data_IF_745337438294
#
_entry.id   IF_745337438294
#
_cell.length_a   1.000
_cell.length_b   1.000
_cell.length_c   1.000
_cell.angle_alpha   90.00
_cell.angle_beta   90.00
_cell.angle_gamma   90.00
#
_symmetry.space_group_name_H-M   'P 1'
#
loop_
_entity.id
_entity.type
_entity.pdbx_description
1 polymer ?
#
# COMPACT_ATOMS: atom_id res chain seq x y z
N UNK A 1 19.19 7.78 -9.45
CA UNK A 1 18.71 6.82 -9.89
C UNK A 1 17.22 7.50 -10.06
N UNK A 2 16.65 7.54 -11.90
CA UNK A 2 15.13 8.09 -11.63
C UNK A 2 13.89 7.31 -11.23
N UNK A 3 13.27 7.78 -10.66
CA UNK A 3 12.14 6.89 -9.94
C UNK A 3 11.23 5.91 -11.20
N UNK A 4 11.03 4.99 -10.71
CA UNK A 4 10.19 4.39 -11.76
C UNK A 4 8.79 5.00 -11.79
N UNK A 5 8.35 5.08 -13.42
CA UNK A 5 7.18 5.72 -13.26
C UNK A 5 6.17 5.17 -13.66
N UNK A 6 5.11 5.62 -12.43
CA UNK A 6 4.26 4.33 -12.24
C UNK A 6 2.97 5.47 -12.58
N UNK A 7 2.04 4.80 -13.73
CA UNK A 7 0.56 5.44 -14.02
C UNK A 7 0.02 6.07 -13.40
N UNK A 8 0.27 5.16 -12.18
CA UNK A 8 -1.05 5.15 -10.86
C UNK A 8 -0.66 6.78 -10.52
N UNK A 9 0.54 7.31 -10.49
CA UNK A 9 0.97 8.75 -9.74
C UNK A 9 0.51 9.89 -10.76
N UNK A 10 0.18 9.45 -11.89
CA UNK A 10 -0.38 10.80 -13.50
C UNK A 10 -1.64 11.47 -12.48
N UNK A 11 -1.35 13.05 -12.65
CA UNK A 11 -2.60 13.69 -12.33
C UNK A 11 -3.69 14.09 -13.82
N UNK A 12 -4.75 14.50 -13.70
CA UNK A 12 -5.21 14.97 -14.85
C UNK A 12 -4.52 15.66 -16.04
N UNK A 13 -3.96 17.21 -15.20
CA UNK A 13 -2.94 17.69 -16.09
C UNK A 13 -2.26 17.08 -16.49
N UNK A 14 -1.30 16.21 -16.58
CA UNK A 14 -0.25 15.19 -17.26
C UNK A 14 -0.57 14.24 -18.15
N UNK A 15 -1.89 14.18 -18.10
CA UNK A 15 -2.31 13.15 -18.83
C UNK A 15 -3.55 13.31 -20.10
N UNK A 16 -4.20 15.08 -19.87
CA UNK A 16 -5.31 15.83 -20.76
C UNK A 16 -5.02 15.22 -21.98
N UNK A 17 -5.76 15.17 -22.97
CA UNK A 17 -5.54 14.97 -24.00
C UNK A 17 -4.93 16.06 -25.01
N UNK A 18 -5.63 16.97 -24.94
CA UNK A 18 -5.54 18.49 -25.13
C UNK A 18 -4.54 19.37 -24.83
N UNK A 19 -3.87 18.94 -23.81
CA UNK A 19 -2.27 19.03 -23.28
C UNK A 19 -1.02 18.67 -24.18
N UNK A 20 -1.89 17.56 -24.49
CA UNK A 20 -0.44 17.12 -25.58
C UNK A 20 -1.20 16.01 -27.14
N UNK A 21 -0.69 16.75 -27.53
CA UNK A 21 -0.94 16.46 -29.07
C UNK A 21 -0.39 15.25 -29.75
N UNK A 22 -1.41 14.45 -30.43
CA UNK A 22 -0.82 12.91 -30.91
C UNK A 22 -1.15 13.08 -31.80
N UNK A 23 -0.23 12.16 -33.02
CA UNK A 23 -0.68 11.90 -34.40
C UNK A 23 -1.02 10.20 -34.11
N UNK A 24 -1.63 9.75 -34.36
CA UNK A 24 -2.16 8.00 -34.27
C UNK A 24 -1.55 7.54 -36.02
N UNK A 25 -1.66 8.24 -36.15
CA UNK A 25 -0.86 8.06 -38.12
C UNK A 25 0.63 7.51 -37.81
N UNK A 26 1.02 8.56 -37.02
CA UNK A 26 2.84 8.58 -37.17
C UNK A 26 3.26 7.77 -36.14
N UNK A 27 2.12 7.31 -34.81
CA UNK A 27 3.03 6.61 -33.90
C UNK A 27 4.00 5.38 -34.19
N UNK A 28 3.38 4.86 -35.49
CA UNK A 28 3.85 3.63 -35.78
C UNK A 28 5.63 4.10 -35.98
N UNK A 29 5.68 4.92 -36.85
CA UNK A 29 6.66 5.51 -37.62
C UNK A 29 7.74 5.89 -36.37
N UNK A 30 7.22 6.35 -35.77
CA UNK A 30 7.62 7.06 -34.11
C UNK A 30 8.20 6.11 -33.37
N UNK A 31 7.62 5.29 -33.00
CA UNK A 31 7.98 4.21 -32.12
C UNK A 31 9.44 3.08 -32.51
N UNK A 32 9.25 3.03 -34.31
CA UNK A 32 9.94 2.42 -34.51
C UNK A 32 11.57 3.44 -34.60
N UNK A 33 11.30 4.49 -34.60
CA UNK A 33 12.36 5.70 -34.36
C UNK A 33 13.28 5.82 -33.14
N UNK A 34 12.68 4.88 -31.85
CA UNK A 34 12.96 5.09 -30.52
C UNK A 34 14.52 4.26 -30.43
N UNK A 35 15.10 4.61 -29.61
CA UNK A 35 16.48 3.64 -29.24
C UNK A 35 15.89 2.37 -28.84
N UNK A 36 15.25 1.67 -28.04
CA UNK A 36 15.37 0.87 -27.20
C UNK A 36 14.44 0.27 -28.90
N UNK A 37 13.85 0.39 -29.44
CA UNK A 37 13.20 -0.33 -30.78
C UNK A 37 14.33 -1.28 -31.38
N UNK A 38 15.90 -0.66 -31.50
CA UNK A 38 16.57 -1.49 -32.04
C UNK A 38 17.50 -2.61 -31.49
N UNK A 39 16.70 -2.84 -29.80
CA UNK A 39 17.22 -3.72 -29.03
C UNK A 39 16.20 -4.40 -28.62
N UNK A 40 15.52 -4.87 -28.82
CA UNK A 40 14.01 -5.56 -28.80
C UNK A 40 14.47 -6.85 -28.18
N UNK A 41 14.79 -7.57 -27.09
CA UNK A 41 15.23 -8.27 -26.48
C UNK A 41 14.53 -10.11 -26.87
N UNK A 42 15.36 -10.84 -27.37
CA UNK A 42 14.79 -12.34 -27.65
C UNK A 42 14.46 -13.25 -26.26
N UNK A 43 13.28 -13.79 -26.27
CA UNK A 43 13.05 -14.52 -25.05
C UNK A 43 13.71 -15.91 -25.44
N UNK A 44 13.86 -16.74 -24.12
CA UNK A 44 14.38 -17.82 -24.38
C UNK A 44 14.04 -18.80 -24.91
N UNK A 45 14.39 -19.97 -25.58
CA UNK A 45 13.88 -21.21 -26.36
C UNK A 45 13.55 -21.98 -24.88
N UNK A 46 12.30 -21.65 -24.25
CA UNK A 46 11.67 -22.52 -22.95
C UNK A 46 9.94 -22.08 -22.88
N UNK A 47 9.25 -23.16 -22.45
CA UNK A 47 7.80 -23.72 -22.20
C UNK A 47 8.14 -22.57 -21.74
N UNK A 48 6.47 -21.51 -21.67
CA UNK A 48 6.31 -20.21 -20.92
C UNK A 48 6.12 -20.83 -19.33
N UNK A 49 5.74 -21.91 -18.92
CA UNK A 49 5.62 -22.66 -17.54
C UNK A 49 7.42 -22.46 -16.92
N UNK A 50 8.53 -22.45 -17.59
CA UNK A 50 9.41 -22.63 -17.30
C UNK A 50 9.91 -21.09 -16.20
N UNK A 51 10.66 -21.86 -14.92
CA UNK A 51 11.27 -20.61 -14.27
C UNK A 51 11.88 -20.10 -15.39
N UNK A 52 13.09 -20.34 -16.06
CA UNK A 52 13.50 -19.49 -16.94
C UNK A 52 13.10 -18.30 -17.56
N UNK A 53 11.53 -18.65 -17.84
CA UNK A 53 10.82 -17.89 -18.69
C UNK A 53 10.24 -16.26 -17.84
N UNK A 54 10.40 -17.06 -16.80
CA UNK A 54 9.67 -16.09 -15.12
C UNK A 54 10.90 -14.61 -15.54
N UNK A 55 12.38 -15.65 -15.14
CA UNK A 55 13.23 -14.85 -14.59
C UNK A 55 13.62 -13.77 -16.03
N UNK A 56 13.84 -14.31 -16.86
CA UNK A 56 14.18 -13.73 -18.65
C UNK A 56 13.11 -12.52 -18.02
N UNK A 57 11.61 -12.40 -18.10
CA UNK A 57 10.47 -11.64 -18.00
C UNK A 57 10.93 -10.42 -17.27
N UNK A 58 11.39 -10.49 -15.77
CA UNK A 58 11.45 -9.79 -14.58
C UNK A 58 12.94 -8.97 -14.85
N UNK A 59 13.79 -9.68 -16.11
CA UNK A 59 15.28 -8.90 -16.27
C UNK A 59 15.45 -8.56 -17.29
N UNK A 60 15.39 -8.90 -18.37
CA UNK A 60 15.58 -8.17 -19.60
C UNK A 60 14.73 -7.87 -20.42
N UNK A 61 13.32 -8.66 -20.40
CA UNK A 61 11.79 -7.89 -20.44
C UNK A 61 11.44 -6.76 -19.89
N UNK A 62 11.83 -6.97 -18.30
CA UNK A 62 11.08 -5.51 -17.65
C UNK A 62 12.38 -4.35 -17.84
N UNK A 63 13.27 -4.66 -18.13
CA UNK A 63 14.48 -3.52 -18.46
C UNK A 63 13.96 -2.77 -19.74
N UNK A 64 13.88 -3.55 -20.80
CA UNK A 64 13.83 -3.02 -22.23
C UNK A 64 12.26 -2.75 -22.18
N UNK A 65 11.09 -3.35 -21.76
CA UNK A 65 10.05 -2.30 -21.54
C UNK A 65 9.74 -1.05 -20.71
N UNK A 66 10.92 -0.81 -19.43
CA UNK A 66 11.35 0.39 -18.79
C UNK A 66 11.77 1.52 -19.74
N UNK A 67 12.90 0.60 -20.20
CA UNK A 67 13.50 1.40 -21.14
C UNK A 67 12.61 2.38 -22.26
N UNK A 68 11.40 1.51 -22.96
CA UNK A 68 10.69 2.33 -24.19
C UNK A 68 9.42 2.82 -23.38
N UNK A 69 9.10 2.83 -22.18
CA UNK A 69 8.41 3.88 -21.26
C UNK A 69 9.30 4.77 -21.42
N UNK A 70 10.70 5.50 -21.10
CA UNK A 70 11.25 6.38 -20.54
C UNK A 70 11.03 6.80 -22.01
N UNK A 71 11.97 6.32 -23.41
CA UNK A 71 11.96 7.16 -24.29
C UNK A 71 10.22 7.31 -24.78
N UNK A 72 9.31 6.40 -24.79
CA UNK A 72 8.00 6.78 -24.92
C UNK A 72 7.67 8.26 -24.55
N UNK A 73 7.76 8.69 -23.04
CA UNK A 73 7.91 9.78 -21.86
C UNK A 73 8.75 10.66 -22.78
N UNK A 74 10.10 10.61 -23.09
CA UNK A 74 11.11 11.66 -23.38
C UNK A 74 10.10 12.28 -25.14
N UNK A 75 9.44 11.16 -25.75
CA UNK A 75 8.85 11.71 -26.93
C UNK A 75 7.49 12.75 -27.16
N UNK A 76 6.37 11.54 -25.73
CA UNK A 76 5.43 12.45 -25.56
C UNK A 76 4.84 13.09 -24.77
N UNK A 77 5.99 13.17 -23.66
CA UNK A 77 5.42 13.58 -22.77
C UNK A 77 5.23 12.24 -21.30
N UNK A 78 4.77 12.82 -20.24
CA UNK A 78 4.54 12.18 -18.98
C UNK A 78 3.09 11.02 -18.91
N UNK A 79 2.12 11.56 -20.12
CA UNK A 79 1.19 10.44 -20.37
C UNK A 79 1.40 9.25 -21.23
N UNK A 80 2.40 9.37 -21.54
CA UNK A 80 3.02 8.19 -22.79
C UNK A 80 3.09 6.49 -21.55
N UNK A 81 3.78 7.05 -20.27
CA UNK A 81 3.89 5.80 -19.83
C UNK A 81 2.44 4.89 -19.26
N UNK A 82 1.95 5.02 -19.07
CA UNK A 82 0.39 4.00 -19.50
C UNK A 82 0.01 2.91 -20.46
N UNK A 83 0.97 3.18 -21.45
CA UNK A 83 0.94 1.74 -22.71
C UNK A 83 1.05 0.97 -21.87
N UNK A 84 1.73 0.88 -20.99
CA UNK A 84 1.70 -0.69 -20.60
C UNK A 84 1.33 -1.04 -19.02
N UNK A 85 -0.09 -0.26 -18.73
CA UNK A 85 -0.77 -0.70 -17.73
C UNK A 85 -1.77 -1.55 -18.47
N UNK A 86 -1.60 -2.95 -18.32
CA UNK A 86 -2.23 -3.73 -18.86
C UNK A 86 -3.51 -4.34 -18.38
N UNK A 87 -4.39 -4.87 -18.75
CA UNK A 87 -5.57 -5.54 -18.13
C UNK A 87 -4.81 -6.55 -17.49
N UNK A 88 -5.98 -6.76 -15.99
CA UNK A 88 -5.66 -7.88 -14.99
C UNK A 88 -4.71 -8.14 -13.98
N UNK A 89 -3.63 -9.04 -13.95
CA UNK A 89 -2.60 -9.85 -13.40
C UNK A 89 -1.35 -9.07 -14.20
N UNK A 90 -1.56 -8.02 -15.30
CA UNK A 90 -0.75 -7.97 -16.63
C UNK A 90 0.45 -6.98 -15.82
N UNK A 91 1.01 -6.47 -16.74
CA UNK A 91 2.54 -5.81 -16.30
C UNK A 91 2.60 -4.68 -15.15
N UNK A 92 1.55 -3.63 -15.10
CA UNK A 92 1.34 -2.77 -14.23
C UNK A 92 -0.29 -3.40 -13.38
N UNK A 93 -0.76 -3.84 -13.50
CA UNK A 93 -1.87 -4.69 -13.11
C UNK A 93 -2.99 -3.35 -13.28
N UNK A 94 -4.04 -4.17 -13.39
CA UNK A 94 -5.46 -3.43 -13.47
C UNK A 94 -5.93 -2.34 -14.31
N UNK A 95 -4.89 -2.09 -15.30
CA UNK A 95 -4.60 -1.06 -16.19
C UNK A 95 -6.38 -1.30 -17.25
N UNK A 96 -6.36 0.00 -18.17
CA UNK A 96 -7.21 0.03 -19.40
C UNK A 96 -6.52 -0.65 -20.53
N UNK A 97 -5.19 -1.13 -20.65
CA UNK A 97 -4.46 -1.03 -21.35
C UNK A 97 -4.70 -2.92 -21.96
N UNK A 98 -5.61 -3.70 -22.98
CA UNK A 98 -5.60 -5.02 -23.78
C UNK A 98 -4.28 -5.24 -24.43
N UNK A 99 -3.67 -4.53 -25.28
CA UNK A 99 -2.86 -4.90 -26.22
C UNK A 99 -1.60 -5.28 -25.93
N UNK A 100 -1.21 -5.22 -24.45
CA UNK A 100 -0.06 -5.25 -24.02
C UNK A 100 -0.24 -6.30 -22.78
N UNK A 101 0.27 -7.34 -22.10
CA UNK A 101 0.14 -8.15 -21.19
C UNK A 101 1.59 -8.14 -20.73
N UNK A 102 2.31 -8.85 -20.44
CA UNK A 102 3.49 -8.27 -19.98
C UNK A 102 4.65 -8.68 -20.38
N UNK A 103 6.19 -8.23 -19.93
CA UNK A 103 7.25 -9.03 -21.21
C UNK A 103 6.80 -10.47 -21.30
N UNK A 104 6.81 -11.39 -20.64
CA UNK A 104 6.51 -12.61 -21.21
C UNK A 104 5.73 -12.91 -22.00
N UNK A 105 4.43 -12.38 -22.20
CA UNK A 105 3.43 -12.93 -23.18
C UNK A 105 3.52 -11.85 -24.45
N UNK A 106 4.02 -10.77 -24.35
CA UNK A 106 4.19 -9.73 -25.07
C UNK A 106 4.83 -9.50 -26.20
N UNK A 107 6.29 -10.39 -25.75
CA UNK A 107 7.50 -9.37 -26.52
C UNK A 107 7.72 -11.18 -26.84
N UNK A 108 7.84 -10.94 -28.83
CA UNK A 108 8.09 -11.96 -29.32
C UNK A 108 9.08 -11.63 -30.45
N UNK A 109 8.61 -11.55 -31.09
CA UNK A 109 9.81 -10.86 -32.57
C UNK A 109 9.69 -9.36 -32.29
N UNK A 110 11.04 -8.50 -33.19
CA UNK A 110 10.84 -7.27 -32.49
C UNK A 110 10.20 -6.69 -33.30
N UNK A 111 9.87 -6.62 -34.59
CA UNK A 111 8.40 -6.28 -35.37
C UNK A 111 6.99 -6.72 -34.77
N UNK A 112 6.61 -7.61 -34.53
CA UNK A 112 5.45 -7.77 -33.68
C UNK A 112 5.15 -6.99 -32.30
N UNK A 113 6.77 -7.43 -31.63
CA UNK A 113 6.63 -6.42 -30.62
C UNK A 113 6.18 -5.36 -30.17
N UNK A 114 7.11 -4.32 -31.98
CA UNK A 114 6.87 -2.99 -31.63
C UNK A 114 5.74 -2.40 -32.28
N UNK A 115 4.91 -3.63 -32.85
CA UNK A 115 3.46 -3.45 -33.30
C UNK A 115 2.62 -3.45 -32.40
N UNK A 116 2.29 -4.32 -31.24
CA UNK A 116 1.82 -4.03 -29.51
C UNK A 116 2.24 -2.93 -29.16
N UNK A 117 3.71 -2.57 -28.67
CA UNK A 117 3.89 -1.13 -28.29
C UNK A 117 2.92 0.11 -28.70
N UNK A 118 2.92 0.10 -30.32
CA UNK A 118 1.93 1.00 -30.87
C UNK A 118 0.81 0.94 -30.69
N UNK A 119 0.12 -0.24 -30.84
CA UNK A 119 -1.36 -1.07 -30.15
C UNK A 119 -1.92 -0.40 -29.06
N UNK A 120 -0.93 -0.37 -28.13
CA UNK A 120 -1.03 0.02 -26.71
C UNK A 120 -0.96 1.02 -26.30
N UNK A 121 -0.01 1.62 -26.92
CA UNK A 121 -0.02 3.38 -26.69
C UNK A 121 -1.29 3.99 -27.29
N UNK A 122 -1.30 3.42 -28.12
CA UNK A 122 -3.11 4.54 -29.20
C UNK A 122 -4.25 3.66 -28.41
N UNK A 123 -3.96 2.87 -27.75
CA UNK A 123 -5.20 2.25 -27.49
C UNK A 123 -5.58 2.77 -25.44
N UNK A 124 -4.31 3.05 -25.02
CA UNK A 124 -4.07 3.99 -23.77
C UNK A 124 -4.18 5.54 -24.23
N UNK A 125 -4.14 5.96 -25.30
CA UNK A 125 -4.62 7.41 -25.89
C UNK A 125 -6.04 7.30 -25.89
N UNK A 126 -6.94 6.45 -26.62
CA UNK A 126 -7.87 6.48 -26.84
C UNK A 126 -8.79 6.41 -26.17
N UNK A 127 -8.23 5.63 -24.95
CA UNK A 127 -9.01 5.45 -23.38
C UNK A 127 -8.78 7.02 -23.31
N UNK A 128 -7.87 8.12 -22.70
CA UNK A 128 -7.83 9.27 -22.29
C UNK A 128 -8.50 10.51 -23.08
N UNK A 129 -8.75 9.95 -24.61
CA UNK A 129 -9.70 10.86 -25.07
C UNK A 129 -11.16 10.58 -24.84
N UNK A 130 -11.56 9.40 -24.59
CA UNK A 130 -12.85 9.07 -24.56
C UNK A 130 -13.00 9.38 -23.32
N UNK A 131 -12.39 9.44 -22.07
CA UNK A 131 -12.36 10.26 -20.84
C UNK A 131 -12.73 11.35 -20.79
N UNK A 132 -11.53 12.22 -21.72
CA UNK A 132 -12.06 13.77 -21.74
C UNK A 132 -13.06 13.83 -22.33
N UNK A 133 -13.93 13.44 -22.85
CA UNK A 133 -15.11 14.03 -24.04
C UNK A 133 -16.22 13.31 -22.86
N UNK A 134 -16.21 12.11 -22.06
CA UNK A 134 -17.04 11.98 -20.92
C UNK A 134 -17.09 13.09 -19.77
N UNK A 135 -15.50 13.64 -19.84
CA UNK A 135 -15.43 14.67 -18.57
C UNK A 135 -16.66 15.97 -18.94
N UNK A 136 -16.31 16.09 -20.21
CA UNK A 136 -16.76 17.64 -20.73
C UNK A 136 -18.19 17.03 -21.30
N UNK A 137 -19.14 15.76 -21.64
CA UNK A 137 -20.36 15.83 -21.36
C UNK A 137 -21.23 15.58 -20.13
N UNK A 138 -20.55 16.08 -18.58
CA UNK A 138 -20.69 16.02 -17.51
C UNK A 138 -20.31 16.85 -16.85
N UNK A 139 -20.30 18.37 -17.15
CA UNK A 139 -19.91 19.75 -16.67
C UNK A 139 -20.36 19.60 -15.34
N UNK A 140 -19.39 20.28 -14.40
CA UNK A 140 -19.92 20.49 -13.25
C UNK A 140 -18.97 21.90 -12.70
N UNK A 141 -20.36 22.30 -11.79
CA UNK A 141 -19.86 23.92 -11.08
C UNK A 141 -19.46 23.74 -9.83
N UNK A 142 -18.02 23.41 -9.38
CA UNK A 142 -18.08 23.28 -7.47
C UNK A 142 -18.72 24.04 -6.70
N UNK A 143 -19.32 25.79 -7.21
CA UNK A 143 -20.24 26.45 -7.13
C UNK A 143 -21.45 26.31 -6.98
N UNK A 144 -21.56 25.80 -7.28
CA UNK A 144 -23.62 25.10 -7.92
C UNK A 144 -23.76 23.41 -7.24
N UNK A 145 -22.91 22.89 -6.94
CA UNK A 145 -23.04 21.23 -6.35
C UNK A 145 -24.08 21.06 -5.91
N UNK A 146 -24.78 21.57 -5.02
CA UNK A 146 -26.11 21.42 -4.50
C UNK A 146 -27.16 21.52 -5.65
N UNK A 147 -27.72 22.14 -6.78
CA UNK A 147 -28.67 22.04 -7.72
C UNK A 147 -28.52 20.92 -9.08
N UNK A 148 -26.61 20.75 -8.37
CA UNK A 148 -25.97 19.38 -9.68
C UNK A 148 -26.10 18.25 -9.35
N UNK A 149 -26.28 18.11 -7.81
CA UNK A 149 -26.10 16.61 -7.41
C UNK A 149 -26.44 15.51 -8.11
N UNK A 150 -28.01 15.71 -8.77
CA UNK A 150 -28.48 14.29 -9.76
C UNK A 150 -27.40 14.27 -11.48
N UNK A 151 -26.90 15.07 -11.56
CA UNK A 151 -25.73 15.08 -12.73
C UNK A 151 -24.50 14.60 -12.22
N UNK A 152 -24.33 14.96 -10.76
CA UNK A 152 -22.84 14.21 -10.29
C UNK A 152 -22.98 12.76 -9.92
N UNK A 153 -24.32 11.94 -9.33
CA UNK A 153 -24.78 10.73 -9.36
C UNK A 153 -24.36 10.15 -10.92
N UNK A 154 -25.25 10.50 -11.87
CA UNK A 154 -25.04 10.40 -13.22
C UNK A 154 -23.62 10.28 -13.76
N UNK A 155 -22.98 11.03 -13.68
CA UNK A 155 -21.59 11.04 -14.07
C UNK A 155 -20.26 10.14 -13.13
N UNK A 156 -20.33 10.00 -11.80
CA UNK A 156 -19.55 8.95 -10.69
C UNK A 156 -20.72 7.51 -11.56
N UNK A 157 -21.17 7.44 -11.37
CA UNK A 157 -22.08 5.96 -11.94
C UNK A 157 -21.48 5.41 -13.45
N UNK A 158 -22.20 5.92 -14.56
CA UNK A 158 -21.28 6.12 -15.60
C UNK A 158 -19.77 6.14 -15.94
N UNK A 159 -19.21 6.70 -15.34
CA UNK A 159 -17.58 6.79 -15.01
C UNK A 159 -17.22 5.04 -14.30
N UNK A 160 -17.63 5.17 -13.47
CA UNK A 160 -17.25 3.60 -13.28
C UNK A 160 -18.01 2.40 -14.00
N UNK A 161 -18.82 2.45 -14.54
CA UNK A 161 -19.43 1.38 -15.41
C UNK A 161 -18.16 1.45 -16.60
N UNK A 162 -18.23 2.86 -16.98
CA UNK A 162 -16.99 2.40 -18.23
C UNK A 162 -15.65 2.27 -17.92
N UNK A 163 -14.71 2.40 -16.79
CA UNK A 163 -14.11 1.59 -16.11
C UNK A 163 -14.09 0.05 -15.97
N UNK A 164 -15.04 -0.27 -15.20
CA UNK A 164 -15.65 -1.86 -15.23
C UNK A 164 -15.87 -2.32 -16.95
N UNK A 165 -16.18 -1.67 -17.77
CA UNK A 165 -16.41 -2.80 -19.01
C UNK A 165 -15.28 -2.89 -19.40
N UNK A 166 -14.36 -1.24 -19.35
CA UNK A 166 -13.13 -1.52 -19.74
C UNK A 166 -12.11 -2.13 -19.78
N UNK A 167 -11.88 -2.89 -18.41
CA UNK A 167 -10.95 -3.20 -17.64
C UNK A 167 -11.89 -4.96 -17.33
N UNK A 168 -12.79 -4.98 -17.37
CA UNK A 168 -13.41 -6.33 -16.96
C UNK A 168 -13.78 -6.50 -15.60
N UNK A 169 -13.80 -5.79 -14.34
CA UNK A 169 -13.58 -5.76 -13.08
C UNK A 169 -12.48 -6.84 -12.99
N UNK A 170 -11.05 -6.74 -13.39
CA UNK A 170 -10.04 -7.92 -13.62
C UNK A 170 -9.44 -7.48 -12.15
N UNK A 171 -8.05 -8.19 -11.70
CA UNK A 171 -7.29 -7.79 -11.23
C UNK A 171 -7.11 -6.38 -11.03
N UNK A 172 -6.76 -5.49 -9.84
CA UNK A 172 -6.10 -4.13 -10.05
C UNK A 172 -7.45 -3.24 -10.19
N UNK A 173 -8.19 -3.74 -10.96
CA UNK A 173 -9.54 -2.19 -11.53
C UNK A 173 -9.58 -1.48 -10.80
N UNK A 174 -9.96 -1.44 -9.46
CA UNK A 174 -10.52 -0.51 -8.76
C UNK A 174 -9.36 0.49 -8.05
N UNK A 175 -8.19 0.17 -8.03
CA UNK A 175 -7.44 1.41 -8.30
C UNK A 175 -7.34 2.53 -9.61
N UNK A 176 -7.39 1.78 -11.19
CA UNK A 176 -7.62 2.70 -12.14
C UNK A 176 -8.91 3.50 -11.94
N UNK A 177 -10.19 2.83 -11.41
CA UNK A 177 -11.37 3.35 -10.72
C UNK A 177 -11.86 4.44 -10.38
N UNK A 178 -10.59 4.69 -8.82
CA UNK A 178 -10.67 5.86 -8.09
C UNK A 178 -9.67 6.50 -8.45
N UNK A 179 -8.66 6.45 -9.21
CA UNK A 179 -7.83 7.11 -10.42
C UNK A 179 -8.68 8.11 -11.33
N UNK A 180 -10.35 7.62 -12.50
CA UNK A 180 -10.49 8.23 -13.15
C UNK A 180 -11.18 9.25 -12.78
N UNK A 181 -12.36 8.28 -11.25
CA UNK A 181 -12.88 9.56 -10.53
C UNK A 181 -12.32 10.58 -9.77
N UNK A 182 -10.73 10.42 -9.62
CA UNK A 182 -10.26 11.60 -9.04
C UNK A 182 -9.74 12.32 -10.45
N UNK A 183 -9.40 11.76 -11.50
CA UNK A 183 -9.48 12.99 -12.75
C UNK A 183 -10.99 13.69 -12.72
N UNK A 184 -11.77 13.83 -13.18
CA UNK A 184 -13.22 13.89 -13.44
C UNK A 184 -13.27 15.01 -12.12
N UNK A 185 -12.62 14.74 -11.01
CA UNK A 185 -13.02 15.85 -9.65
C UNK A 185 -11.86 16.89 -10.34
N UNK A 186 -10.47 16.71 -10.75
CA UNK A 186 -9.45 17.79 -10.70
C UNK A 186 -9.28 18.22 -12.10
N UNK A 187 -10.58 17.71 -13.14
CA UNK A 187 -11.25 18.50 -14.08
C UNK A 187 -12.00 20.08 -13.94
N UNK A 188 -12.95 19.49 -13.13
CA UNK A 188 -13.78 20.27 -12.74
C UNK A 188 -13.44 21.50 -11.16
N UNK A 189 -12.01 21.29 -10.73
CA UNK A 189 -11.49 22.72 -9.89
C UNK A 189 -10.99 21.78 -8.64
N UNK A 190 -11.71 20.46 -8.39
CA UNK A 190 -11.50 20.15 -7.21
C UNK A 190 -9.75 19.47 -6.74
N UNK A 191 -9.16 20.00 -5.65
CA UNK A 191 -7.99 19.93 -5.22
C UNK A 191 -7.50 18.27 -5.43
N UNK A 192 -6.72 18.04 -6.09
CA UNK A 192 -6.26 16.50 -6.60
C UNK A 192 -6.10 15.98 -5.46
N UNK A 193 -5.90 16.43 -4.08
CA UNK A 193 -5.64 15.26 -2.68
C UNK A 193 -7.15 15.24 -2.54
N UNK A 194 -7.85 16.35 -2.70
CA UNK A 194 -9.83 16.37 -1.84
C UNK A 194 -10.06 15.32 -2.58
N UNK A 195 -10.33 15.32 -4.03
CA UNK A 195 -10.81 14.58 -5.22
C UNK A 195 -10.33 12.94 -4.99
N UNK A 196 -8.88 12.51 -4.54
CA UNK A 196 -8.99 11.59 -4.18
C UNK A 196 -9.54 11.02 -2.83
N UNK A 197 -9.19 12.10 -1.28
CA UNK A 197 -10.37 11.57 -0.36
C UNK A 197 -11.63 11.42 -0.30
N UNK A 198 -12.53 12.69 -1.38
CA UNK A 198 -14.15 11.67 -1.94
C UNK A 198 -13.88 10.88 -2.15
N UNK A 199 -13.24 10.26 -3.20
CA UNK A 199 -13.26 9.29 -4.04
C UNK A 199 -13.24 7.92 -2.65
N UNK A 200 -11.90 8.15 -2.07
CA UNK A 200 -11.64 6.96 -1.19
C UNK A 200 -12.93 7.01 -0.11
N UNK A 201 -13.38 7.80 0.22
CA UNK A 201 -14.58 7.78 0.83
C UNK A 201 -15.53 7.15 0.41
N UNK A 202 -16.14 7.71 -0.46
CA UNK A 202 -17.30 6.99 -1.43
C UNK A 202 -16.92 5.31 -1.81
N UNK A 203 -16.05 4.95 -2.18
CA UNK A 203 -15.61 3.92 -2.90
C UNK A 203 -15.59 2.91 -1.16
N UNK A 204 -14.85 3.11 -0.47
CA UNK A 204 -14.61 2.61 0.98
C UNK A 204 -14.36 0.90 0.95
N UNK A 205 -13.57 1.03 0.06
CA UNK A 205 -13.03 -1.15 -0.10
C UNK A 205 -14.51 -1.67 -0.73
N UNK A 206 -15.03 -0.99 -0.68
CA UNK A 206 -16.26 -1.91 -1.70
C UNK A 206 -16.25 -2.73 -2.58
N UNK A 207 -15.29 -2.28 -2.96
CA UNK A 207 -14.41 -2.60 -4.71
C UNK A 207 -13.84 -4.11 -4.41
N UNK A 208 -13.85 -5.21 -5.43
CA UNK A 208 -13.20 -5.99 -4.99
C UNK A 208 -12.45 -6.53 -6.63
N UNK A 209 -11.54 -7.56 -6.90
CA UNK A 209 -10.96 -7.83 -8.28
C UNK A 209 -12.06 -9.09 -8.11
N UNK A 210 -11.73 -9.37 -9.13
CA UNK A 210 -12.92 -10.13 -10.11
C UNK A 210 -14.54 -10.31 -9.51
N UNK A 211 -14.98 -9.31 -9.57
CA UNK A 211 -16.55 -8.98 -8.53
C UNK A 211 -17.50 -8.43 -9.78
N UNK A 212 -18.20 -9.22 -10.49
CA UNK A 212 -19.15 -7.80 -10.92
C UNK A 212 -19.73 -7.04 -10.22
N UNK A 213 -19.66 -5.92 -10.12
CA UNK A 213 -20.26 -4.51 -9.62
C UNK A 213 -21.84 -5.02 -9.65
N UNK A 214 -22.77 -4.75 -8.67
CA UNK A 214 -24.01 -4.99 -8.94
C UNK A 214 -24.27 -3.53 -9.17
N UNK A 215 -25.52 -3.06 -9.97
CA UNK A 215 -25.94 -1.57 -10.75
C UNK A 215 -26.76 -1.07 -8.83
N UNK A 216 -26.72 -1.78 -8.14
CA UNK A 216 -27.20 -1.11 -6.92
C UNK A 216 -25.99 -0.98 -6.41
N UNK A 217 -24.65 -1.77 -6.31
CA UNK A 217 -23.69 -1.11 -5.38
C UNK A 217 -22.91 0.01 -6.04
N UNK A 218 -23.15 0.24 -7.63
CA UNK A 218 -22.84 1.26 -8.35
C UNK A 218 -23.53 2.56 -8.02
N UNK A 219 -24.96 2.38 -8.28
CA UNK A 219 -25.80 3.39 -7.61
C UNK A 219 -25.57 4.10 -6.24
N UNK A 220 -25.11 2.92 -4.98
CA UNK A 220 -24.89 3.78 -3.78
C UNK A 220 -23.52 4.42 -3.49
N UNK A 221 -22.45 4.19 -4.11
CA UNK A 221 -21.12 4.80 -4.51
C UNK A 221 -21.51 5.95 -5.36
N UNK A 222 -21.83 6.19 -5.85
CA UNK A 222 -22.31 7.51 -6.84
C UNK A 222 -23.12 8.43 -5.90
N UNK A 223 -24.14 7.92 -5.19
CA UNK A 223 -24.87 8.53 -4.55
C UNK A 223 -23.90 9.24 -3.06
N UNK A 224 -23.16 8.41 -3.14
CA UNK A 224 -22.11 8.61 -1.39
C UNK A 224 -21.46 9.74 -1.66
N UNK A 225 -20.93 9.46 -2.73
CA UNK A 225 -19.97 10.43 -3.93
C UNK A 225 -20.46 12.14 -4.13
N UNK A 226 -21.83 11.85 -4.32
CA UNK A 226 -22.75 13.23 -4.77
C UNK A 226 -23.00 14.11 -3.11
N UNK A 227 -22.83 13.19 -2.15
CA UNK A 227 -23.30 13.40 -0.96
C UNK A 227 -21.92 13.90 0.47
N UNK A 228 -20.95 13.37 -0.30
CA UNK A 228 -19.86 13.98 0.12
C UNK A 228 -19.25 14.87 0.13
N UNK A 229 -19.26 15.69 -1.15
CA UNK A 229 -18.91 16.97 -1.58
C UNK A 229 -19.74 18.09 -0.60
N UNK A 230 -18.57 19.21 -0.59
CA UNK A 230 -18.66 19.87 0.35
C UNK A 230 -20.10 20.76 -0.18
N UNK A 231 -21.07 21.33 0.88
CA UNK A 231 -22.10 22.21 0.99
C UNK A 231 -21.74 22.99 1.30
N UNK A 232 -21.87 24.13 0.13
CA UNK A 232 -21.76 25.88 -0.16
C UNK A 232 -21.05 26.69 0.80
N UNK A 233 -20.06 27.15 1.29
CA UNK A 233 -19.53 27.78 1.82
C UNK A 233 -18.67 28.73 1.56
N UNK A 234 -18.06 30.07 1.57
CA UNK A 234 -17.12 31.42 1.58
C UNK A 234 -16.34 31.07 2.20
N UNK A 235 -15.32 31.87 2.51
CA UNK A 235 -13.74 31.88 2.82
C UNK A 235 -13.41 31.30 4.36
N UNK A 236 -12.59 30.02 4.16
CA UNK A 236 -11.80 29.95 5.16
C UNK A 236 -11.98 29.86 6.56
N UNK A 237 -13.05 28.85 7.15
CA UNK A 237 -13.48 28.85 8.58
C UNK A 237 -11.98 27.78 8.93
N UNK A 238 -11.12 28.26 9.62
CA UNK A 238 -10.42 27.47 10.95
C UNK A 238 -11.08 26.21 11.50
N UNK A 239 -10.76 24.87 11.14
CA UNK A 239 -10.84 23.46 11.63
C UNK A 239 -11.40 23.34 12.99
N UNK A 240 -12.96 23.34 13.39
CA UNK A 240 -13.14 22.69 14.26
C UNK A 240 -11.82 21.39 14.88
N UNK A 241 -12.69 20.61 16.48
CA UNK A 241 -10.80 19.12 16.71
C UNK A 241 -11.28 18.45 15.62
N UNK A 242 -10.89 18.25 14.54
CA UNK A 242 -10.83 17.15 13.65
C UNK A 242 -10.52 15.58 14.56
N UNK A 243 -11.39 14.69 13.66
CA UNK A 243 -11.56 13.53 14.32
C UNK A 243 -9.88 12.56 14.99
N UNK A 244 -10.19 12.55 16.19
CA UNK A 244 -8.39 11.67 16.96
C UNK A 244 -8.47 10.59 16.57
N UNK A 245 -7.92 9.93 15.26
CA UNK A 245 -7.71 8.90 14.91
C UNK A 245 -6.81 8.00 16.03
N UNK A 246 -5.68 7.98 17.52
CA UNK A 246 -5.24 7.51 18.05
C UNK A 246 -6.53 7.28 18.64
N UNK A 247 -7.30 8.00 19.47
CA UNK A 247 -8.52 7.70 20.41
C UNK A 247 -9.52 6.49 19.43
N UNK A 248 -9.48 6.40 18.22
CA UNK A 248 -10.58 5.88 17.30
C UNK A 248 -9.97 4.50 17.58
N UNK A 249 -7.91 4.38 16.85
CA UNK A 249 -7.72 3.38 17.17
C UNK A 249 -7.72 2.83 18.73
N UNK A 250 -7.13 3.30 19.48
CA UNK A 250 -7.50 2.74 21.25
C UNK A 250 -8.97 2.54 21.54
N UNK A 251 -9.85 2.61 20.89
CA UNK A 251 -11.22 2.16 20.97
C UNK A 251 -11.60 0.89 20.40
N UNK A 252 -10.86 0.84 18.89
CA UNK A 252 -10.57 -0.69 18.02
C UNK A 252 -10.09 -1.30 18.65
N UNK A 253 -8.63 -1.26 19.33
CA UNK A 253 -7.88 -2.03 19.74
C UNK A 253 -8.47 -3.37 20.96
N UNK A 254 -9.31 -2.65 21.56
CA UNK A 254 -9.95 -3.25 22.66
C UNK A 254 -11.36 -4.13 22.06
N UNK A 255 -11.59 -4.17 20.86
CA UNK A 255 -12.80 -4.82 20.23
C UNK A 255 -12.38 -5.38 19.41
N UNK A 256 -10.94 -5.85 18.96
CA UNK A 256 -10.75 -6.64 18.12
C UNK A 256 -10.93 -7.94 18.92
N UNK A 257 -10.96 -9.18 18.39
CA UNK A 257 -11.32 -10.14 18.86
C UNK A 257 -9.50 -10.99 18.55
N UNK A 258 -8.74 -10.31 19.05
CA UNK A 258 -7.27 -10.76 18.97
C UNK A 258 -7.01 -12.53 19.62
N UNK A 259 -7.89 -12.94 20.29
CA UNK A 259 -7.98 -14.49 20.85
C UNK A 259 -8.56 -15.42 19.68
N UNK A 260 -9.03 -15.05 18.40
CA UNK A 260 -9.53 -15.58 17.54
C UNK A 260 -8.64 -16.41 16.33
N UNK A 261 -7.28 -15.28 16.44
CA UNK A 261 -6.28 -15.59 15.38
C UNK A 261 -5.99 -16.97 15.28
N UNK A 262 -5.87 -17.17 13.53
CA UNK A 262 -5.03 -17.95 13.77
C UNK A 262 -3.85 -18.86 13.78
N UNK A 263 -3.73 -20.35 14.24
CA UNK A 263 -2.70 -20.77 15.00
C UNK A 263 -1.91 -21.85 13.93
N UNK A 264 -2.19 -21.15 12.79
CA UNK A 264 -1.27 -21.90 11.64
C UNK A 264 0.36 -21.92 11.90
N UNK A 265 0.76 -20.65 12.24
CA UNK A 265 2.13 -21.06 12.38
C UNK A 265 2.51 -21.38 14.02
N UNK A 266 1.78 -21.65 15.44
CA UNK A 266 1.74 -22.54 15.89
C UNK A 266 2.88 -21.98 16.91
N UNK A 267 3.40 -22.88 18.08
CA UNK A 267 4.13 -21.86 19.01
C UNK A 267 5.61 -22.13 19.07
N UNK A 268 6.70 -21.70 19.67
CA UNK A 268 7.89 -21.64 19.52
C UNK A 268 9.16 -21.04 18.69
N UNK A 269 10.50 -21.48 19.25
CA UNK A 269 11.33 -20.49 18.10
C UNK A 269 11.33 -21.19 17.18
N UNK A 270 11.68 -20.66 15.77
CA UNK A 270 12.11 -21.13 14.31
C UNK A 270 13.29 -19.64 13.92
N UNK A 271 14.30 -20.54 13.44
CA UNK A 271 15.24 -19.79 12.68
C UNK A 271 14.84 -20.21 11.38
N UNK A 272 14.72 -18.57 10.92
CA UNK A 272 14.20 -19.12 8.82
C UNK A 272 15.57 -19.10 8.38
N UNK A 273 15.53 -19.84 6.93
CA UNK A 273 16.25 -20.25 5.82
C UNK A 273 17.06 -18.74 5.38
N UNK A 274 16.28 -17.96 5.22
CA UNK A 274 16.42 -16.42 4.89
C UNK A 274 16.46 -15.40 5.91
N UNK A 275 16.80 -14.89 6.42
CA UNK A 275 16.75 -13.34 6.82
C UNK A 275 15.50 -12.39 6.36
N UNK A 276 14.65 -13.15 6.63
CA UNK A 276 13.85 -11.89 5.51
C UNK A 276 13.79 -11.04 5.85
N UNK A 277 13.74 -10.00 7.20
CA UNK A 277 13.77 -9.18 7.46
C UNK A 277 15.60 -7.97 7.10
N UNK A 278 16.21 -8.86 6.98
CA UNK A 278 17.59 -8.15 6.56
C UNK A 278 17.90 -8.14 5.14
N UNK A 279 17.12 -9.02 4.30
CA UNK A 279 16.99 -9.39 2.73
C UNK A 279 16.50 -8.02 2.36
N UNK A 280 15.19 -7.79 2.94
CA UNK A 280 14.12 -6.85 2.75
C UNK A 280 14.96 -4.86 2.48
N UNK A 281 15.49 -5.08 3.79
CA UNK A 281 16.30 -3.91 3.51
C UNK A 281 17.18 -3.75 2.72
N UNK A 282 18.35 -4.83 2.41
CA UNK A 282 19.03 -4.43 1.64
C UNK A 282 18.88 -4.56 -0.13
N UNK A 283 17.80 -4.85 -0.14
CA UNK A 283 16.84 -4.76 -1.36
C UNK A 283 16.01 -3.79 -1.96
N UNK A 284 15.32 -3.53 -0.87
CA UNK A 284 13.98 -2.34 -0.71
C UNK A 284 14.67 -1.25 -0.46
N UNK A 285 14.94 -1.27 0.55
CA UNK A 285 15.76 0.43 0.89
C UNK A 285 17.02 0.77 0.90
N UNK A 286 17.75 -0.28 0.36
CA UNK A 286 18.93 -0.06 -0.05
C UNK A 286 18.59 0.79 -1.57
N UNK A 287 18.08 0.25 -2.25
CA UNK A 287 17.70 0.78 -3.58
C UNK A 287 17.10 2.28 -3.44
N UNK A 288 16.37 2.52 -2.68
CA UNK A 288 16.03 4.16 -2.05
C UNK A 288 16.63 5.05 -1.89
N UNK A 289 17.54 4.52 -0.74
CA UNK A 289 18.49 5.17 0.50
C UNK A 289 19.67 4.38 1.10
N UNK A 290 20.96 4.42 0.58
CA UNK A 290 21.44 3.60 1.33
C UNK A 290 22.21 3.75 2.14
N UNK A 291 22.17 4.62 2.73
CA UNK A 291 22.53 5.32 4.49
C UNK A 291 21.62 5.04 5.09
N UNK A 292 20.17 5.59 4.83
CA UNK A 292 18.85 4.61 5.34
C UNK A 292 19.28 3.40 5.37
N UNK A 293 19.42 2.76 4.72
CA UNK A 293 19.49 1.17 5.04
C UNK A 293 20.79 0.95 6.11
N UNK A 294 21.49 1.16 5.79
CA UNK A 294 22.73 0.81 6.68
C UNK A 294 22.86 1.35 8.12
N UNK A 295 21.76 2.44 8.34
CA UNK A 295 21.17 3.03 9.71
C UNK A 295 20.11 1.90 10.35
N UNK A 296 19.31 1.22 9.10
CA UNK A 296 17.71 0.45 9.41
C UNK A 296 18.48 -1.07 9.56
N UNK A 297 19.81 -1.37 9.16
CA UNK A 297 20.25 -2.62 9.43
C UNK A 297 21.11 -2.35 10.35
N UNK A 298 21.93 -1.45 11.31
CA UNK A 298 21.95 -1.52 12.68
C UNK A 298 21.16 -1.28 13.59
N UNK A 299 19.91 -0.66 13.02
CA UNK A 299 19.16 -0.89 14.02
C UNK A 299 18.36 -2.61 14.45
N UNK A 300 18.15 -3.09 13.41
CA UNK A 300 17.60 -4.63 13.13
C UNK A 300 18.81 -5.29 14.10
N UNK A 301 19.85 -5.34 14.05
CA UNK A 301 21.44 -5.71 14.69
C UNK A 301 20.86 -5.73 16.45
N UNK A 302 20.91 -4.11 16.67
CA UNK A 302 20.41 -3.76 18.31
C UNK A 302 19.16 -4.63 18.62
N UNK A 303 17.89 -4.30 18.12
CA UNK A 303 16.43 -4.79 18.31
C UNK A 303 16.86 -6.27 18.88
N UNK A 304 17.63 -6.93 17.81
CA UNK A 304 17.83 -8.60 18.43
C UNK A 304 18.40 -8.88 19.49
N UNK A 305 19.98 -7.96 19.86
CA UNK A 305 20.69 -7.96 20.94
C UNK A 305 19.66 -7.69 21.76
N UNK A 306 18.53 -6.42 21.93
CA UNK A 306 17.51 -5.95 23.11
C UNK A 306 16.69 -7.13 23.69
N UNK A 307 16.25 -7.86 22.43
CA UNK A 307 15.19 -9.03 22.19
C UNK A 307 15.92 -9.92 23.30
N UNK A 308 17.42 -10.64 22.97
CA UNK A 308 17.87 -11.47 23.07
C UNK A 308 17.99 -11.36 25.19
N UNK A 309 18.11 -10.09 25.25
CA UNK A 309 18.47 -9.82 26.61
C UNK A 309 17.07 -9.07 27.40
N UNK A 310 16.01 -9.40 26.75
CA UNK A 310 14.85 -9.45 27.54
C UNK A 310 14.65 -7.79 28.09
N UNK A 311 14.74 -6.96 27.49
CA UNK A 311 14.59 -5.48 27.45
C UNK A 311 13.22 -5.33 27.73
N UNK A 312 12.67 -4.18 28.11
CA UNK A 312 11.20 -3.72 28.24
C UNK A 312 10.76 -3.44 26.77
N UNK A 313 10.05 -3.81 26.31
CA UNK A 313 9.73 -2.84 24.94
C UNK A 313 8.55 -1.86 25.35
N UNK A 314 9.09 -0.23 25.43
CA UNK A 314 8.96 0.88 25.49
C UNK A 314 9.42 2.05 24.60
N UNK A 315 8.90 3.32 24.64
CA UNK A 315 9.59 4.10 23.91
C UNK A 315 11.03 4.33 23.85
N UNK A 316 11.70 4.36 25.07
CA UNK A 316 13.22 4.92 25.46
C UNK A 316 13.64 3.63 24.43
N UNK A 317 13.04 1.86 24.12
CA UNK A 317 13.69 0.96 23.16
C UNK A 317 13.60 1.75 21.92
N UNK A 318 11.84 1.67 21.66
CA UNK A 318 11.78 2.27 19.96
C UNK A 318 12.70 3.94 20.16
N UNK A 319 13.31 4.56 20.72
CA UNK A 319 13.80 6.03 20.08
C UNK A 319 15.46 5.76 20.27
N UNK A 320 16.11 4.16 20.42
CA UNK A 320 16.92 4.12 20.52
C UNK A 320 17.54 3.56 18.93
N UNK A 321 16.23 2.89 18.70
CA UNK A 321 16.83 2.25 17.35
C UNK A 321 16.27 3.19 16.21
N UNK A 322 15.00 4.16 17.04
CA UNK A 322 15.00 5.03 15.69
C UNK A 322 16.14 6.19 15.12
N UNK A 323 17.11 6.31 16.53
CA UNK A 323 18.43 7.43 16.41
C UNK A 323 19.42 6.49 15.29
N UNK A 324 19.10 5.02 15.10
CA UNK A 324 20.23 4.63 13.96
C UNK A 324 19.64 4.73 12.60
N UNK A 325 17.92 4.28 12.36
CA UNK A 325 16.89 5.03 11.63
C UNK A 325 16.89 6.10 10.75
N UNK A 326 16.87 7.01 11.52
CA UNK A 326 17.04 8.64 11.05
C UNK A 326 18.72 9.10 10.85
N UNK A 327 19.48 8.24 11.06
CA UNK A 327 20.93 8.91 11.58
C UNK A 327 21.28 10.20 12.19
N UNK A 328 20.56 10.14 13.11
CA UNK A 328 20.53 11.60 14.11
C UNK A 328 21.79 11.10 15.28
N UNK A 329 22.41 12.26 15.77
CA UNK A 329 23.40 12.04 16.51
C UNK A 329 23.05 12.27 18.50
N UNK A 330 21.91 12.39 18.24
CA UNK A 330 21.07 12.04 19.70
C UNK A 330 19.65 11.76 19.05
N UNK A 331 19.05 10.39 20.43
CA UNK A 331 17.73 9.89 20.44
C UNK A 331 16.85 10.94 19.63
N UNK A 332 15.95 10.81 18.91
CA UNK A 332 14.49 11.77 18.86
C UNK A 332 13.79 11.72 19.75
N UNK A 333 13.65 13.33 19.74
CA UNK A 333 12.45 13.12 20.99
C UNK A 333 11.03 12.64 20.69
N UNK A 334 10.14 12.72 21.94
CA UNK A 334 8.46 11.93 21.45
C UNK A 334 7.90 13.00 21.23
N UNK A 335 6.88 13.10 19.96
CA UNK A 335 5.77 14.74 19.02
C UNK A 335 5.93 15.53 20.90
N UNK A 336 5.37 16.32 20.35
CA UNK A 336 5.20 17.43 21.62
C UNK A 336 3.66 18.27 20.79
N UNK A 337 3.78 17.60 19.75
CA UNK A 337 2.15 18.31 19.05
C UNK A 337 1.51 17.10 18.32
N UNK A 338 0.19 17.07 17.98
CA UNK A 338 -0.69 16.33 17.15
C UNK A 338 0.17 15.60 15.77
N UNK A 339 0.01 14.43 15.61
CA UNK A 339 0.87 14.16 14.35
C UNK A 339 -0.06 13.93 13.00
N UNK A 340 0.42 14.14 12.21
CA UNK A 340 -0.24 14.04 10.82
C UNK A 340 0.15 12.76 10.20
N UNK A 341 -0.80 12.07 9.61
CA UNK A 341 -0.30 10.51 8.52
C UNK A 341 -1.10 10.64 7.39
N UNK A 342 -0.70 10.18 6.33
CA UNK A 342 -1.39 9.86 5.29
C UNK A 342 -1.92 10.84 4.72
N UNK A 343 -0.56 11.71 4.73
CA UNK A 343 -0.97 13.00 3.68
C UNK A 343 -2.08 14.05 4.61
N UNK A 344 -2.31 13.84 5.85
CA UNK A 344 -3.08 14.61 6.91
C UNK A 344 -4.75 13.79 7.15
N UNK A 345 -4.84 12.83 6.49
CA UNK A 345 -6.28 12.36 6.62
C UNK A 345 -6.28 11.61 7.96
N UNK A 346 -4.87 11.26 8.54
CA UNK A 346 -5.45 11.08 9.83
C UNK A 346 -4.28 11.86 10.56
N UNK A 347 -5.09 12.35 11.60
CA UNK A 347 -5.18 12.84 12.80
C UNK A 347 -4.84 12.45 14.30
N UNK A 348 -3.64 12.15 14.34
CA UNK A 348 -3.27 11.46 15.88
C UNK A 348 -3.21 12.45 17.05
N UNK A 349 -4.08 12.65 18.33
CA UNK A 349 -4.09 13.88 19.37
C UNK A 349 -2.63 13.46 20.27
N UNK A 350 -2.84 14.41 21.03
CA UNK A 350 -1.37 13.90 21.89
C UNK A 350 -1.91 15.07 23.35
N UNK A 351 -1.77 13.74 24.32
CA UNK A 351 -2.34 14.00 25.89
C UNK A 351 -1.32 13.98 26.41
N UNK A 352 -0.96 14.52 27.62
CA UNK A 352 -0.10 14.57 28.31
C UNK A 352 0.11 13.02 28.83
N UNK A 353 -0.51 12.29 28.92
CA UNK A 353 -0.23 10.70 29.22
C UNK A 353 -0.15 10.06 28.11
N UNK A 354 -0.19 10.44 26.43
CA UNK A 354 -0.05 9.62 25.26
C UNK A 354 1.50 8.80 25.52
N UNK A 355 2.27 8.98 25.94
CA UNK A 355 3.56 8.35 26.39
C UNK A 355 3.23 7.37 26.69
N UNK A 356 2.88 6.99 27.96
CA UNK A 356 2.21 6.67 29.00
C UNK A 356 1.55 5.32 28.76
N UNK A 357 0.72 5.91 27.66
CA UNK A 357 -0.21 5.39 27.06
C UNK A 357 0.05 4.21 26.13
N UNK A 358 1.36 4.75 25.19
CA UNK A 358 2.48 4.22 24.35
C UNK A 358 2.97 3.23 25.10
N UNK A 359 3.41 3.11 25.99
CA UNK A 359 4.28 2.55 27.03
C UNK A 359 3.86 1.34 27.38
N UNK A 360 2.13 1.64 27.85
CA UNK A 360 1.56 0.65 28.08
C UNK A 360 1.19 -0.87 27.41
N UNK A 361 0.57 0.12 26.58
CA UNK A 361 0.19 0.08 24.93
C UNK A 361 1.30 -1.66 24.44
N UNK A 362 2.71 -1.19 24.28
CA UNK A 362 3.65 -1.90 23.78
C UNK A 362 3.85 -2.98 25.12
N UNK A 363 4.20 -2.91 25.99
CA UNK A 363 3.91 -3.52 27.48
C UNK A 363 3.52 -4.78 26.93
N UNK A 364 1.89 -4.94 26.96
CA UNK A 364 0.84 -5.72 26.59
C UNK A 364 1.25 -6.40 25.88
N UNK A 365 1.58 -5.60 24.41
CA UNK A 365 1.94 -6.59 23.35
C UNK A 365 3.36 -7.25 23.11
N UNK A 366 4.04 -6.86 24.23
CA UNK A 366 5.18 -7.39 24.97
C UNK A 366 5.31 -8.76 25.86
N UNK A 367 3.81 -8.92 26.59
CA UNK A 367 3.78 -9.60 27.62
C UNK A 367 4.06 -11.13 27.02
N UNK A 368 5.23 -12.18 27.41
CA UNK A 368 4.81 -13.67 26.98
C UNK A 368 3.75 -14.44 27.79
N UNK A 369 3.29 -15.59 26.81
CA UNK A 369 3.05 -16.47 27.11
C UNK A 369 3.59 -17.58 28.58
N UNK A 370 3.86 -16.83 29.95
CA UNK A 370 4.21 -17.19 30.81
C UNK A 370 5.37 -18.78 31.24
N UNK A 371 6.34 -18.33 31.61
CA UNK A 371 7.04 -19.09 32.59
C UNK A 371 6.74 -18.39 33.94
N UNK A 372 5.25 -19.62 34.55
CA UNK A 372 5.03 -18.88 35.85
C UNK A 372 6.07 -19.24 37.17
N UNK A 373 6.46 -18.08 37.39
CA UNK A 373 7.56 -18.61 38.31
C UNK A 373 7.99 -17.11 38.96
N UNK A 374 7.37 -16.14 39.80
CA UNK A 374 7.70 -15.60 40.96
C UNK A 374 6.25 -15.89 41.95
N UNK A 375 6.37 -15.84 42.82
CA UNK A 375 5.90 -16.13 44.10
C UNK A 375 5.47 -14.56 44.06
N UNK A 376 3.89 -14.23 44.41
CA UNK A 376 3.98 -12.89 45.85
C UNK A 376 2.21 -12.89 45.97
N UNK A 377 1.68 -12.81 46.60
CA UNK A 377 0.53 -12.25 47.04
C UNK A 377 -0.90 -12.34 46.18
N UNK A 378 -1.61 -12.95 46.44
CA UNK A 378 -3.01 -13.70 47.23
C UNK A 378 -4.09 -12.40 46.69
N UNK A 379 -5.39 -12.77 46.25
CA UNK A 379 -6.85 -12.92 46.66
C UNK A 379 -7.27 -11.85 45.78
N UNK A 380 -7.86 -12.21 44.42
CA UNK A 380 -9.52 -11.70 44.44
C UNK A 380 -9.98 -13.05 43.85
N UNK A 381 -11.03 -13.71 44.08
CA UNK A 381 -12.09 -14.49 44.40
C UNK A 381 -12.86 -14.09 42.93
N UNK A 382 -13.02 -14.24 41.60
CA UNK A 382 -13.81 -14.47 40.85
C UNK A 382 -14.08 -15.59 39.72
N UNK A 383 -14.82 -16.16 39.21
CA UNK A 383 -14.98 -17.13 38.57
C UNK A 383 -14.17 -17.76 37.48
N UNK A 384 -13.86 -19.23 37.80
CA UNK A 384 -12.53 -19.76 36.91
C UNK A 384 -12.62 -20.03 35.23
N UNK A 385 -13.69 -18.90 34.64
CA UNK A 385 -13.70 -19.11 33.46
C UNK A 385 -12.66 -18.06 32.75
N UNK A 386 -12.30 -17.02 33.26
CA UNK A 386 -11.82 -15.63 32.57
C UNK A 386 -9.68 -16.00 33.24
N UNK A 387 -9.31 -17.26 33.47
CA UNK A 387 -7.94 -17.38 33.08
C UNK A 387 -7.18 -16.63 31.30
N UNK A 388 -6.87 -15.59 31.87
CA UNK A 388 -6.43 -15.22 30.46
C UNK A 388 -5.36 -15.24 29.90
N UNK A 389 -6.18 -16.45 28.25
CA UNK A 389 -5.63 -16.67 27.33
C UNK A 389 -4.56 -15.33 26.83
N UNK A 390 -3.40 -15.72 27.36
CA UNK A 390 -2.52 -14.63 26.77
C UNK A 390 -2.42 -14.75 25.36
N UNK A 391 -2.68 -13.88 24.50
CA UNK A 391 -2.30 -13.54 22.68
C UNK A 391 -1.40 -14.58 21.95
N UNK A 392 -1.81 -15.05 21.31
CA UNK A 392 -0.90 -15.68 19.86
C UNK A 392 0.04 -14.99 19.68
N UNK A 393 1.45 -15.34 19.17
CA UNK A 393 2.68 -14.79 18.80
C UNK A 393 2.06 -13.46 17.99
N UNK A 394 1.41 -13.76 16.52
CA UNK A 394 1.25 -13.42 15.57
C UNK A 394 0.59 -12.17 16.01
N UNK A 395 -0.48 -12.47 17.05
CA UNK A 395 -1.82 -10.94 16.95
C UNK A 395 -0.36 -10.38 17.96
N UNK A 396 0.05 -10.45 18.79
CA UNK A 396 0.60 -9.59 19.71
C UNK A 396 1.72 -9.12 18.82
N UNK A 397 2.49 -9.32 17.90
CA UNK A 397 3.41 -8.55 17.23
C UNK A 397 2.91 -7.72 15.85
N UNK A 398 1.46 -7.77 15.66
CA UNK A 398 0.61 -7.30 15.09
C UNK A 398 0.15 -5.91 15.60
N UNK A 399 -0.34 -6.57 16.73
CA UNK A 399 -0.63 -5.35 17.94
C UNK A 399 0.32 -4.55 18.23
N UNK A 400 1.73 -4.48 18.51
CA UNK A 400 2.36 -3.94 18.67
C UNK A 400 3.18 -3.10 17.29
N UNK A 401 3.02 -3.31 16.59
CA UNK A 401 3.00 -2.62 14.82
C UNK A 401 1.87 -1.44 14.77
N UNK A 402 0.91 -1.90 14.76
CA UNK A 402 -0.21 -0.94 14.81
C UNK A 402 -0.36 -0.08 15.73
N UNK A 403 0.45 -0.08 17.55
CA UNK A 403 0.37 0.94 18.18
C UNK A 403 1.44 1.70 17.77
N UNK A 404 2.14 1.17 17.31
CA UNK A 404 3.23 2.17 16.83
C UNK A 404 3.21 3.10 15.79
N UNK A 405 2.20 2.30 14.68
CA UNK A 405 1.61 3.32 13.39
C UNK A 405 1.05 4.48 14.09
N UNK A 406 -0.22 3.85 15.17
CA UNK A 406 -1.41 5.27 15.48
C UNK A 406 -0.87 5.89 16.72
N UNK A 407 0.14 5.58 17.26
CA UNK A 407 0.87 6.70 18.38
C UNK A 407 1.39 7.50 17.66
N UNK A 408 2.20 7.09 16.88
CA UNK A 408 2.88 7.84 15.73
C UNK A 408 3.70 8.54 16.34
N UNK A 409 5.06 8.09 17.17
CA UNK A 409 6.08 8.74 18.41
C UNK A 409 7.33 9.95 17.64
N UNK A 410 7.12 9.40 16.52
CA UNK A 410 8.64 10.70 15.92
C UNK A 410 7.55 11.20 15.12
N UNK A 411 8.67 12.40 14.26
CA UNK A 411 8.20 12.88 13.52
C UNK A 411 8.74 12.34 11.93
N UNK A 412 9.11 11.60 11.79
CA UNK A 412 9.88 10.55 10.57
C UNK A 412 10.13 9.37 11.00
N UNK A 413 9.63 8.27 9.90
CA UNK A 413 10.22 7.05 10.32
C UNK A 413 9.51 6.08 11.31
N UNK A 414 8.34 6.64 11.53
CA UNK A 414 6.84 5.37 12.46
C UNK A 414 6.94 4.42 11.66
N UNK A 415 6.67 4.04 10.26
CA UNK A 415 6.16 2.73 9.60
C UNK A 415 7.77 1.97 10.12
N UNK A 416 8.68 2.55 10.18
CA UNK A 416 10.11 1.96 9.76
C UNK A 416 10.17 1.39 11.42
N UNK A 417 10.00 2.18 12.48
CA UNK A 417 9.69 1.36 13.60
C UNK A 417 8.93 0.87 14.13
N UNK A 418 7.85 0.79 13.46
CA UNK A 418 6.48 0.08 13.93
C UNK A 418 7.08 -1.50 13.09
N UNK A 419 7.64 -1.46 12.23
CA UNK A 419 8.23 -2.87 11.56
C UNK A 419 9.48 -3.44 12.49
N UNK A 420 10.03 -2.42 13.12
CA UNK A 420 11.27 -2.82 13.91
C UNK A 420 10.38 -3.70 16.00
N UNK A 421 9.36 -2.88 15.95
CA UNK A 421 8.59 -3.38 17.05
C UNK A 421 7.82 -4.78 16.61
N UNK A 422 7.12 -5.12 15.33
CA UNK A 422 6.98 -6.64 15.34
C UNK A 422 7.82 -7.06 15.28
N UNK A 423 8.98 -6.82 14.61
CA UNK A 423 10.09 -7.84 14.68
C UNK A 423 10.87 -8.33 16.15
N UNK A 424 10.69 -7.25 16.95
CA UNK A 424 11.48 -7.42 18.25
C UNK A 424 10.09 -8.36 19.13
N UNK A 425 8.67 -8.49 18.77
CA UNK A 425 7.96 -9.29 19.44
C UNK A 425 8.50 -10.38 19.18
N UNK A 426 8.45 -10.77 17.80
CA UNK A 426 8.94 -12.56 17.21
C UNK A 426 10.58 -12.50 17.70
N UNK A 427 11.63 -11.30 17.48
CA UNK A 427 12.38 -11.98 18.16
C UNK A 427 12.54 -12.23 19.75
N UNK A 428 12.01 -11.86 20.33
CA UNK A 428 11.88 -12.10 21.48
C UNK A 428 11.38 -13.26 22.29
N UNK A 429 10.83 -14.21 21.24
CA UNK A 429 10.20 -15.47 21.22
C UNK A 429 11.27 -16.42 20.52
N UNK A 430 12.23 -15.74 20.29
CA UNK A 430 13.43 -16.65 19.38
C UNK A 430 12.80 -17.37 17.96
N UNK A 431 11.90 -15.86 17.15
CA UNK A 431 11.36 -16.36 15.98
C UNK A 431 11.79 -14.81 15.27
N UNK A 432 12.25 -15.73 14.05
CA UNK A 432 12.38 -14.56 12.72
C UNK A 432 11.82 -15.45 11.67
N UNK A 433 11.47 -14.23 10.21
CA UNK A 433 10.35 -14.74 9.46
C UNK A 433 11.69 -14.70 8.20
N UNK A 434 11.08 -15.55 7.40
CA UNK A 434 11.80 -16.19 6.09
C UNK A 434 11.41 -14.75 4.88
N UNK A 435 10.21 -14.05 5.31
CA UNK A 435 10.13 -13.02 4.52
C UNK A 435 8.76 -11.66 4.79
N UNK A 436 9.09 -11.06 5.13
CA UNK A 436 8.25 -9.54 5.18
C UNK A 436 8.13 -8.64 4.58
N UNK A 437 7.93 -9.02 3.11
CA UNK A 437 8.06 -7.56 1.95
C UNK A 437 6.61 -7.83 1.95
N UNK A 438 5.32 -7.67 2.48
CA UNK A 438 4.26 -7.32 2.48
C UNK A 438 3.82 -6.48 3.84
N UNK A 439 4.49 -6.79 4.78
CA UNK A 439 4.55 -6.03 6.22
C UNK A 439 4.59 -4.41 5.87
N UNK A 440 5.38 -4.31 4.75
CA UNK A 440 6.00 -2.65 4.50
C UNK A 440 5.38 -1.96 3.24
N UNK A 441 4.48 -2.80 2.65
CA UNK A 441 3.65 -2.50 1.27
C UNK A 441 2.18 -1.74 1.53
N UNK A 442 1.55 -2.15 3.03
CA UNK A 442 0.32 -1.83 3.28
C UNK A 442 0.24 -0.71 4.11
N UNK A 443 -1.02 -0.29 3.91
CA UNK A 443 -1.66 1.05 5.08
C UNK A 443 -2.51 0.65 5.32
N UNK A 444 -2.57 0.47 6.87
CA UNK A 444 -3.78 0.22 7.70
C UNK A 444 -4.52 1.35 8.25
N UNK A 445 -6.41 1.20 8.31
CA UNK A 445 -6.66 2.34 9.22
C UNK A 445 -7.27 2.26 10.68
N UNK A 446 -7.08 3.39 10.83
CA UNK A 446 -7.22 3.50 12.72
C UNK A 446 -8.70 2.98 13.21
N UNK A 447 -9.61 2.70 12.20
CA UNK A 447 -10.66 2.33 12.23
C UNK A 447 -11.67 1.28 12.14
N UNK A 448 -10.71 0.14 11.09
CA UNK A 448 -11.35 -1.16 10.98
C UNK A 448 -10.67 -2.25 11.70
N UNK A 449 -11.75 -2.87 12.37
CA UNK A 449 -10.94 -4.47 13.05
C UNK A 449 -10.38 -5.28 12.62
N UNK A 450 -10.90 -5.31 10.91
CA UNK A 450 -10.80 -6.16 9.95
C UNK A 450 -9.15 -5.87 9.40
N UNK A 451 -8.55 -4.86 9.41
CA UNK A 451 -7.31 -4.44 8.94
C UNK A 451 -6.13 -5.32 9.97
N UNK A 452 -6.71 -5.07 11.33
CA UNK A 452 -5.98 -6.02 12.60
C UNK A 452 -6.22 -7.39 12.39
N UNK A 453 -6.82 -7.88 11.97
CA UNK A 453 -7.08 -9.37 11.90
C UNK A 453 -6.27 -9.43 10.56
N UNK A 454 -6.01 -8.98 9.77
CA UNK A 454 -5.39 -8.94 8.29
C UNK A 454 -4.13 -9.09 8.59
N UNK A 455 -3.49 -8.08 9.15
CA UNK A 455 -2.31 -7.83 9.39
C UNK A 455 -1.95 -9.69 10.69
N UNK A 456 -2.57 -9.24 11.64
CA UNK A 456 -2.59 -11.57 12.31
C UNK A 456 -2.30 -12.18 11.43
N UNK A 457 -3.41 -12.45 10.51
CA UNK A 457 -3.70 -13.51 9.67
C UNK A 457 -1.83 -13.71 8.51
N UNK A 458 -1.67 -12.51 8.69
CA UNK A 458 -0.56 -12.05 7.48
C UNK A 458 0.77 -12.32 8.32
N UNK A 459 0.97 -12.46 9.50
CA UNK A 459 2.27 -12.50 10.53
C UNK A 459 2.15 -14.55 10.53
N UNK A 460 0.88 -14.72 10.78
CA UNK A 460 0.19 -16.07 11.53
C UNK A 460 1.10 -16.95 10.20
N UNK A 461 1.08 -16.42 9.09
CA UNK A 461 0.88 -17.11 7.76
C UNK A 461 2.72 -17.22 7.22
N UNK A 462 3.22 -16.08 7.46
CA UNK A 462 4.43 -16.38 7.23
C UNK A 462 5.39 -17.25 7.89
N UNK A 463 4.74 -16.91 9.49
CA UNK A 463 5.40 -18.05 10.65
C UNK A 463 5.60 -19.35 10.33
N UNK A 464 4.03 -19.87 9.66
CA UNK A 464 3.41 -21.26 9.43
C UNK A 464 4.80 -21.60 8.25
N UNK A 465 4.66 -20.39 6.80
CA UNK A 465 6.07 -21.02 6.02
C UNK A 465 7.53 -20.92 6.46
N UNK A 466 7.50 -19.87 7.11
CA UNK A 466 9.32 -20.17 7.97
C UNK A 466 9.04 -21.42 8.18
N UNK A 467 8.84 -22.27 9.30
CA UNK A 467 8.63 -23.27 9.92
C UNK A 467 8.48 -24.85 9.06
N UNK A 468 7.71 -24.11 7.90
CA UNK A 468 7.54 -25.45 6.78
C UNK A 468 8.90 -25.68 5.79
N UNK A 469 9.44 -24.20 5.94
CA UNK A 469 11.04 -23.88 5.41
C UNK A 469 12.05 -24.46 5.91
N UNK A 470 11.93 -24.30 7.30
CA UNK A 470 12.90 -24.61 8.59
C UNK A 470 12.85 -26.05 8.65
N UNK A 471 11.68 -26.71 8.67
CA UNK A 471 11.70 -28.38 8.58
C UNK A 471 12.77 -29.08 7.47
N UNK A 472 12.53 -28.82 6.20
CA UNK A 472 12.80 -29.55 5.12
C UNK A 472 11.69 -31.04 5.12
N UNK A 473 12.16 -31.08 3.76
CA UNK A 473 11.39 -32.95 3.70
C UNK A 473 12.66 -33.99 4.14
N UNK A 474 11.81 -34.57 5.38
CA UNK A 474 12.86 -35.61 5.98
C UNK A 474 13.41 -36.55 5.33
N UNK A 475 14.30 -36.88 4.77
CA UNK A 475 15.20 -38.13 4.01
C UNK A 475 14.70 -39.22 3.87
#
# INVERSE_FOLDING_TARGET
MRSVLWPFDLSWDEVDPARHPFDHTAAAQEVRSLGPARCVPSPPDVSRVDPAMSTWSHGEGDLWASSMSYALMERYGRWAVGWRWAHDEGDLDGGPVGSWCCPRDSITTPEETLDRVVAALCEWREWLESLAGRFDAYPLDPAGIEDQRILWERAARNLILQVVDRTGCGSGWYGHCAQVLGWFLDRWGFAPDHARDLVDEAVGGRFRSWTSLDNVLVDDIAERLARSLPQSRGPRQAAGPGIDHLARWLAVRETVPWQEASDRGGEGPVTPVRDGAAEDIRVFDHALDPARAGGLLTALERLRADAAHGAPLDFALLQSWQQHVLGTARPPAFRTLPAFAKQGRERYGIAPDTRARLDACLAESAGSTGNGGSAGSAERAGSAEDAGASLRLAARAARAFLDVCFFHPFDDGNARAAFLALVFVLAREGVALDGVSLLRRFTFQADQPRDALTLTNYVDLHLAETRRGAAGPAS
#
